data_IF_459466921101
#
_entry.id   IF_459466921101
#
_cell.length_a   1.000
_cell.length_b   1.000
_cell.length_c   1.000
_cell.angle_alpha   90.00
_cell.angle_beta   90.00
_cell.angle_gamma   90.00
#
_symmetry.space_group_name_H-M   'P 1'
#
loop_
_entity.id
_entity.type
_entity.pdbx_description
1 polymer ?
#
# COMPACT_ATOMS: atom_id res chain seq x y z
N UNK A 1 7.00 3.97 10.01
CA UNK A 1 7.05 5.90 8.82
C UNK A 1 6.08 5.36 7.66
N UNK A 2 5.90 6.16 6.80
CA UNK A 2 4.66 6.25 5.66
C UNK A 2 4.16 4.93 4.93
N UNK A 3 5.88 3.86 4.99
CA UNK A 3 5.15 2.56 4.78
C UNK A 3 4.07 1.78 5.81
N UNK A 4 4.38 2.18 7.14
CA UNK A 4 3.34 1.22 7.98
C UNK A 4 1.96 1.72 8.22
N UNK A 5 1.97 3.24 7.32
CA UNK A 5 0.88 3.89 7.66
C UNK A 5 0.00 3.52 6.06
N UNK A 6 1.05 3.25 5.02
CA UNK A 6 -0.21 2.45 3.96
C UNK A 6 -0.19 1.17 4.18
N UNK A 7 0.67 0.79 5.04
CA UNK A 7 -0.06 -1.44 5.02
C UNK A 7 -1.51 -1.19 6.21
N UNK A 8 -1.10 -0.17 7.05
CA UNK A 8 -2.47 -0.25 8.04
C UNK A 8 -3.58 0.56 7.05
N UNK A 9 -3.48 1.14 6.04
CA UNK A 9 -4.33 1.52 5.45
C UNK A 9 -4.78 0.55 4.00
N UNK A 10 -4.19 -0.02 3.79
CA UNK A 10 -4.41 -1.95 3.32
C UNK A 10 -5.35 -2.98 3.90
N UNK A 11 -4.75 -2.94 5.28
CA UNK A 11 -5.41 -4.14 5.79
C UNK A 11 -6.83 -3.75 6.71
N UNK A 12 -6.85 -1.97 7.05
CA UNK A 12 -8.13 -1.72 7.14
C UNK A 12 -9.56 -1.23 6.19
N UNK A 13 -8.58 -1.53 4.81
CA UNK A 13 -9.45 -1.08 3.74
C UNK A 13 -9.94 -0.10 3.14
N UNK A 14 -9.14 1.00 4.18
CA UNK A 14 -8.69 2.43 3.31
C UNK A 14 -8.77 2.67 2.38
N UNK A 15 -7.33 1.84 1.43
CA UNK A 15 -7.07 1.50 0.19
C UNK A 15 -7.99 0.48 -0.12
N UNK A 16 -8.86 0.80 -0.87
CA UNK A 16 -9.94 -0.30 -1.54
C UNK A 16 -9.19 -1.51 -2.64
N UNK A 17 -9.58 -2.89 -2.50
CA UNK A 17 -8.91 -3.71 -3.10
C UNK A 17 -9.48 -3.27 -4.63
N UNK A 18 -8.58 -3.22 -5.55
CA UNK A 18 -9.00 -2.79 -7.14
C UNK A 18 -9.04 -0.77 -7.33
N UNK A 19 -8.94 -0.32 -6.25
CA UNK A 19 -8.68 1.07 -5.87
C UNK A 19 -7.08 1.57 -6.80
N UNK A 20 -6.88 2.19 -7.87
CA UNK A 20 -5.84 2.82 -8.10
C UNK A 20 -5.82 4.29 -7.41
N UNK A 21 -4.21 4.50 -6.76
CA UNK A 21 -4.13 5.46 -5.86
C UNK A 21 -2.76 6.10 -6.60
N UNK A 22 -2.66 7.47 -6.43
CA UNK A 22 -1.17 8.01 -7.55
C UNK A 22 -0.55 8.66 -6.22
N UNK A 23 1.11 8.60 -6.44
CA UNK A 23 1.72 8.89 -4.93
C UNK A 23 1.75 10.15 -4.45
N UNK A 24 1.07 11.72 -5.69
CA UNK A 24 0.92 12.81 -4.99
C UNK A 24 -0.36 12.83 -4.33
N UNK A 25 -1.16 12.32 -4.30
CA UNK A 25 -2.29 12.25 -3.62
C UNK A 25 -2.26 11.22 -2.62
N UNK A 26 -1.61 10.44 -2.71
CA UNK A 26 -1.44 9.88 -1.32
C UNK A 26 -0.35 10.85 -0.52
N UNK A 27 0.69 11.52 -0.67
CA UNK A 27 1.32 12.32 -0.32
C UNK A 27 0.49 13.70 0.72
N UNK A 28 -0.39 14.20 -0.22
CA UNK A 28 -1.23 14.82 0.91
C UNK A 28 -2.31 14.65 1.68
N UNK A 29 -3.06 13.65 1.00
CA UNK A 29 -3.36 12.49 2.18
C UNK A 29 -2.38 11.99 3.67
N UNK A 30 -1.29 12.01 3.14
CA UNK A 30 -0.60 11.70 4.50
C UNK A 30 0.69 12.86 5.06
N UNK A 31 0.36 13.90 4.56
CA UNK A 31 1.47 14.94 4.85
C UNK A 31 2.46 15.06 5.10
N UNK A 32 3.20 13.96 3.68
CA UNK A 32 4.18 14.00 3.01
C UNK A 32 4.68 13.73 1.66
N UNK A 33 5.62 14.23 1.31
CA UNK A 33 5.91 14.28 -0.39
C UNK A 33 5.82 13.09 -1.10
N UNK A 34 5.40 13.28 -2.45
CA UNK A 34 4.94 11.92 -2.98
C UNK A 34 6.91 11.14 -3.56
N UNK A 35 7.51 11.60 -3.23
CA UNK A 35 8.84 10.88 -3.00
C UNK A 35 9.11 9.92 -2.15
N UNK A 36 8.81 9.73 -1.07
CA UNK A 36 9.21 9.01 0.30
C UNK A 36 7.46 7.64 0.00
N UNK A 37 6.51 8.64 -0.38
CA UNK A 37 5.21 7.46 -1.42
C UNK A 37 5.46 6.80 -2.19
N UNK A 38 5.91 6.94 -3.07
CA UNK A 38 6.37 6.03 -4.27
C UNK A 38 7.28 4.97 -4.11
N UNK A 39 8.13 5.72 -3.06
CA UNK A 39 9.04 4.51 -2.55
C UNK A 39 8.49 3.45 -1.56
N UNK A 40 8.03 3.75 -0.67
CA UNK A 40 6.71 2.79 -0.09
C UNK A 40 5.97 2.17 -0.90
N UNK A 41 5.12 2.59 -1.77
CA UNK A 41 4.23 2.11 -2.69
C UNK A 41 5.39 0.87 -3.82
N UNK A 42 6.29 1.33 -4.03
CA UNK A 42 7.25 0.41 -4.70
C UNK A 42 7.27 -0.91 -3.58
N UNK A 43 7.68 -0.60 -2.90
CA UNK A 43 7.90 -1.57 -1.54
C UNK A 43 6.74 -2.97 -1.73
N UNK A 44 5.74 -2.10 -1.55
CA UNK A 44 4.04 -2.84 -1.57
C UNK A 44 4.17 -3.30 -2.71
N UNK A 45 4.58 -3.18 -4.14
CA UNK A 45 4.31 -3.81 -5.04
C UNK A 45 5.17 -5.18 -5.07
N UNK A 46 6.84 -5.06 -5.01
CA UNK A 46 7.40 -6.11 -4.35
C UNK A 46 6.84 -6.96 -3.44
N UNK A 47 6.24 -6.63 -2.43
CA UNK A 47 5.44 -7.39 -1.75
C UNK A 47 4.53 -8.04 -2.19
N UNK A 48 3.83 -7.36 -3.24
CA UNK A 48 2.80 -8.07 -3.89
C UNK A 48 1.19 -7.62 -3.45
N UNK A 49 1.43 -6.34 -2.77
CA UNK A 49 0.09 -5.64 -2.30
C UNK A 49 -0.51 -4.93 -3.09
N UNK A 50 -0.09 -4.00 -4.00
CA UNK A 50 -0.34 -3.53 -4.91
C UNK A 50 0.81 -3.70 -6.59
N UNK A 51 -0.22 -3.20 -7.79
CA UNK A 51 0.69 -3.49 -8.81
C UNK A 51 0.64 -1.91 -9.57
N UNK A 52 2.15 -1.69 -10.09
CA UNK A 52 2.16 -0.38 -10.86
C UNK A 52 1.52 -0.62 -11.86
N UNK A 53 0.67 1.02 -12.29
CA UNK A 53 -0.12 1.30 -13.27
C UNK A 53 0.61 2.40 -13.99
N UNK A 54 0.53 2.33 -15.20
CA UNK A 54 2.02 3.26 -15.77
C UNK A 54 0.97 4.40 -15.98
N UNK A 55 1.70 5.63 -15.58
CA UNK A 55 0.91 7.04 -15.83
C UNK A 55 -0.37 7.29 -14.91
N UNK A 56 -0.26 5.92 -13.90
CA UNK A 56 -1.95 6.27 -12.92
C UNK A 56 -1.51 6.04 -11.41
N UNK A 57 -0.47 5.26 -10.99
CA UNK A 57 0.24 5.18 -9.79
C UNK A 57 0.34 3.73 -9.48
N UNK A 58 -0.40 3.18 -8.80
CA UNK A 58 -0.70 1.74 -7.71
C UNK A 58 -2.09 1.09 -7.88
N UNK A 59 -2.11 -0.03 -8.19
CA UNK A 59 -3.51 -0.75 -7.83
C UNK A 59 -3.74 -1.75 -6.82
N UNK A 60 -4.35 -0.93 -5.63
CA UNK A 60 -4.68 -2.35 -4.45
C UNK A 60 -5.10 -3.91 -5.21
N UNK A 61 -4.57 -5.13 -4.80
CA UNK A 61 -4.55 -6.27 -5.21
C UNK A 61 -5.22 -6.64 -4.55
N UNK A 62 -6.46 -7.61 -4.87
CA UNK A 62 -7.15 -8.09 -4.35
C UNK A 62 -6.37 -9.67 -3.57
N UNK A 63 -6.19 -9.45 -2.38
CA UNK A 63 -5.51 -10.79 -1.72
C UNK A 63 -6.40 -11.14 -0.69
N UNK A 64 -6.68 -13.10 -1.06
CA UNK A 64 -7.72 -13.61 -0.70
C UNK A 64 -6.79 -13.21 0.75
N UNK A 65 -7.96 -13.37 1.75
CA UNK A 65 -7.66 -13.55 3.24
C UNK A 65 -6.96 -14.42 4.11
N UNK A 66 -6.61 -15.27 3.42
CA UNK A 66 -5.11 -16.27 3.61
C UNK A 66 -3.44 -14.98 3.88
N UNK A 67 -3.60 -14.18 3.09
CA UNK A 67 -2.14 -13.49 2.86
C UNK A 67 -2.06 -12.06 4.58
N UNK A 68 -3.20 -11.64 4.14
CA UNK A 68 -3.32 -10.42 5.26
C UNK A 68 -2.63 -11.15 6.79
N UNK A 69 -2.99 -12.56 6.75
CA UNK A 69 -3.06 -12.94 8.21
C UNK A 69 -1.11 -13.47 8.56
N UNK A 70 -0.54 -13.10 7.35
CA UNK A 70 0.70 -13.51 7.54
C UNK A 70 1.60 -12.65 7.88
N UNK A 71 0.95 -11.21 7.58
CA UNK A 71 1.73 -9.54 8.33
C UNK A 71 1.50 -9.63 9.46
N UNK A 72 0.44 -10.22 10.08
CA UNK A 72 0.15 -10.38 11.85
C UNK A 72 0.87 -11.44 12.51
N UNK A 73 1.16 -12.18 11.90
CA UNK A 73 1.87 -13.76 12.37
C UNK A 73 3.27 -13.31 12.41
N UNK A 74 3.93 -12.26 11.76
CA UNK A 74 5.66 -11.90 12.41
C UNK A 74 5.56 -11.40 13.28
N UNK A 75 4.59 -10.34 14.12
CA UNK A 75 4.83 -10.10 15.21
C UNK A 75 4.16 -10.85 16.49
N UNK A 76 4.09 -11.92 16.48
CA UNK A 76 4.22 -12.67 17.28
C UNK A 76 5.00 -13.77 17.69
N UNK A 77 6.16 -13.70 17.63
CA UNK A 77 7.43 -14.23 17.58
C UNK A 77 8.75 -13.45 18.13
#
# INVERSE_FOLDING_TARGET
QILDALRSALVTGELRPGGVYSAPVLGERFGVSATPVREAMQQLALEGAVEVVPNRGFRVLERGDRELAELAEVRAL
#
